data_IF_783474057842
#
_entry.id   IF_783474057842
#
_cell.length_a   1.000
_cell.length_b   1.000
_cell.length_c   1.000
_cell.angle_alpha   90.00
_cell.angle_beta   90.00
_cell.angle_gamma   90.00
#
_symmetry.space_group_name_H-M   'P 1'
#
loop_
_entity.id
_entity.type
_entity.pdbx_description
1 polymer ?
#
# COMPACT_ATOMS: atom_id res chain seq x y z
N UNK A 1 -0.46 33.54 -28.64
CA UNK A 1 -0.73 33.14 -27.09
C UNK A 1 -0.06 33.87 -26.16
N UNK A 2 -0.84 34.31 -25.12
CA UNK A 2 -0.24 35.11 -24.04
C UNK A 2 0.60 34.09 -22.67
N UNK A 3 0.77 34.91 -21.86
CA UNK A 3 1.67 34.10 -20.65
C UNK A 3 1.35 33.43 -20.06
N UNK A 4 -0.17 34.03 -19.81
CA UNK A 4 -1.26 33.64 -19.01
C UNK A 4 -2.02 32.44 -19.33
N UNK A 5 -2.46 32.54 -20.85
CA UNK A 5 -2.76 31.13 -21.43
C UNK A 5 -1.50 29.95 -21.46
N UNK A 6 -0.43 30.31 -22.37
CA UNK A 6 0.51 29.18 -21.40
C UNK A 6 0.57 28.25 -20.10
N UNK A 7 0.50 29.15 -18.69
CA UNK A 7 0.45 29.15 -17.66
C UNK A 7 -1.08 28.15 -17.43
N UNK A 8 -2.31 28.69 -18.11
CA UNK A 8 -3.59 28.08 -18.09
C UNK A 8 -3.48 26.72 -18.62
N UNK A 9 -2.93 26.78 -19.43
CA UNK A 9 -2.57 25.46 -20.31
C UNK A 9 -1.89 24.22 -19.53
N UNK A 10 -0.43 25.12 -19.20
CA UNK A 10 0.34 24.03 -18.20
C UNK A 10 -0.54 23.08 -17.16
N UNK A 11 -1.40 24.50 -16.30
CA UNK A 11 -2.23 23.83 -15.39
C UNK A 11 -2.88 22.96 -15.51
N UNK A 12 -3.86 23.06 -16.51
CA UNK A 12 -4.53 22.11 -17.09
C UNK A 12 -4.32 20.74 -17.57
N UNK A 13 -3.38 20.58 -17.91
CA UNK A 13 -2.72 19.36 -18.40
C UNK A 13 -2.02 19.02 -17.13
N UNK A 14 -1.37 19.87 -16.12
CA UNK A 14 -1.53 18.79 -14.33
C UNK A 14 -2.38 18.49 -14.37
N UNK A 15 -4.09 19.52 -13.86
CA UNK A 15 -4.84 18.67 -13.84
C UNK A 15 -5.36 17.49 -14.24
N UNK A 16 -5.38 17.14 -15.58
CA UNK A 16 -5.72 16.16 -16.22
C UNK A 16 -4.60 14.92 -15.74
N UNK A 17 -3.30 14.94 -15.87
CA UNK A 17 -2.62 14.28 -15.39
C UNK A 17 -2.85 13.63 -14.18
N UNK A 18 -3.48 14.68 -13.06
CA UNK A 18 -3.65 14.28 -11.99
C UNK A 18 -4.67 13.38 -11.49
N UNK A 19 -5.84 13.67 -12.19
CA UNK A 19 -6.43 13.19 -12.08
C UNK A 19 -6.80 11.08 -12.78
N UNK A 20 -6.11 11.47 -13.92
CA UNK A 20 -5.47 9.63 -14.06
C UNK A 20 -4.45 9.31 -13.23
N UNK A 21 -3.48 10.03 -12.92
CA UNK A 21 -3.43 9.40 -11.53
C UNK A 21 -3.51 8.64 -10.15
N UNK A 22 -4.90 9.55 -9.84
CA UNK A 22 -5.54 9.36 -8.88
C UNK A 22 -6.22 7.86 -9.42
N UNK A 23 -6.86 8.10 -10.29
CA UNK A 23 -7.47 7.04 -10.89
C UNK A 23 -6.97 5.91 -10.86
N UNK A 24 -5.75 5.39 -11.51
CA UNK A 24 -5.01 4.80 -11.52
C UNK A 24 -4.84 3.87 -10.23
N UNK A 25 -4.31 5.42 -8.73
CA UNK A 25 -4.15 4.40 -8.07
C UNK A 25 -5.45 3.60 -7.13
N UNK A 26 -6.54 3.84 -7.50
CA UNK A 26 -7.90 3.70 -7.07
C UNK A 26 -8.23 2.07 -7.66
N UNK A 27 -7.87 2.09 -8.97
CA UNK A 27 -7.64 0.49 -9.57
C UNK A 27 -6.55 0.18 -9.16
N UNK A 28 -5.79 0.29 -8.57
CA UNK A 28 -4.22 -0.65 -8.25
C UNK A 28 -4.49 -0.91 -6.84
N UNK A 29 -5.28 0.15 -5.71
CA UNK A 29 -5.28 -0.31 -4.47
C UNK A 29 -6.42 -1.65 -4.29
N UNK A 30 -7.56 -1.71 -5.48
CA UNK A 30 -8.56 -2.59 -5.41
C UNK A 30 -7.81 -3.89 -5.84
N UNK A 31 -6.59 -3.66 -6.44
CA UNK A 31 -5.54 -5.18 -7.46
C UNK A 31 -4.91 -5.46 -6.00
N UNK A 32 -4.52 -5.01 -5.41
CA UNK A 32 -2.73 -4.98 -4.68
C UNK A 32 -4.21 -5.65 -3.47
N UNK A 33 -5.12 -5.32 -3.30
CA UNK A 33 -5.79 -5.66 -1.96
C UNK A 33 -6.21 -7.48 -2.37
N UNK A 34 -7.32 -7.25 -3.67
CA UNK A 34 -7.39 -9.17 -4.08
C UNK A 34 -5.98 -9.58 -3.87
N UNK A 35 -5.32 -9.39 -4.36
CA UNK A 35 -3.87 -10.07 -4.58
C UNK A 35 -3.40 -10.70 -2.95
N UNK A 36 -3.25 -9.51 -2.35
CA UNK A 36 -2.74 -9.67 -0.99
C UNK A 36 -4.09 -10.40 0.06
N UNK A 37 -4.92 -10.29 -0.40
CA UNK A 37 -5.96 -11.40 0.28
C UNK A 37 -6.23 -12.70 -0.49
N UNK A 38 -5.75 -12.98 -1.00
CA UNK A 38 -5.60 -14.36 -2.08
C UNK A 38 -4.33 -14.70 -1.60
N UNK A 39 -2.67 -13.90 -1.40
CA UNK A 39 -1.74 -14.56 -0.86
C UNK A 39 -1.68 -15.07 0.62
N UNK A 40 -2.23 -14.18 1.80
CA UNK A 40 -3.14 -14.57 2.74
C UNK A 40 -3.75 -15.69 2.90
N UNK A 41 -4.75 -15.96 1.87
CA UNK A 41 -6.05 -16.86 2.09
C UNK A 41 -6.53 -16.25 3.10
N UNK A 42 -6.67 -15.08 3.07
CA UNK A 42 -7.77 -14.45 4.34
C UNK A 42 -8.53 -12.97 3.80
N UNK A 43 -9.49 -13.06 4.11
CA UNK A 43 -9.98 -11.78 4.06
C UNK A 43 -9.16 -10.03 4.30
N UNK A 44 -9.09 -9.39 3.50
CA UNK A 44 -8.96 -8.04 3.60
C UNK A 44 -9.37 -6.62 3.74
N UNK A 45 -9.85 -5.91 4.15
CA UNK A 45 -10.68 -4.99 4.63
C UNK A 45 -10.34 -3.86 4.28
N UNK A 46 -11.28 -2.86 3.83
CA UNK A 46 -10.76 -1.36 3.76
C UNK A 46 -11.84 -0.67 4.90
N UNK A 47 -11.98 -0.67 6.27
CA UNK A 47 -12.42 0.02 7.12
C UNK A 47 -12.77 1.52 6.86
N UNK A 48 -11.96 2.40 5.91
CA UNK A 48 -12.29 3.65 5.58
C UNK A 48 -11.47 3.43 4.06
N UNK A 49 -12.49 4.62 3.24
CA UNK A 49 -12.19 5.15 2.29
C UNK A 49 -11.34 5.90 1.94
N UNK A 50 -10.27 5.06 1.00
CA UNK A 50 -9.04 5.91 0.91
C UNK A 50 -8.97 7.28 0.46
N UNK A 51 -8.03 7.97 1.02
CA UNK A 51 -7.92 9.60 0.36
C UNK A 51 -6.74 9.54 0.18
N UNK A 52 -7.04 11.40 -0.37
CA UNK A 52 -5.86 11.42 -1.35
C UNK A 52 -5.16 12.87 -0.35
N UNK A 53 -4.17 12.61 -0.08
CA UNK A 53 -2.99 13.93 0.59
C UNK A 53 -2.54 14.72 -0.65
N UNK A 54 -1.34 15.40 0.14
CA UNK A 54 -0.56 16.17 -1.35
C UNK A 54 -0.47 15.76 -2.20
N UNK A 55 0.09 16.10 -3.05
CA UNK A 55 1.15 15.98 -4.48
C UNK A 55 0.75 14.18 -4.76
N UNK A 56 -1.23 14.15 -4.79
CA UNK A 56 -1.69 12.91 -5.12
C UNK A 56 -1.13 11.42 -5.00
N UNK A 57 -1.06 11.55 -4.06
CA UNK A 57 -0.49 9.86 -2.99
C UNK A 57 -1.41 9.97 -1.72
N UNK A 58 -2.17 8.45 -2.80
CA UNK A 58 -3.19 7.79 -1.95
C UNK A 58 -2.94 7.26 -0.68
N UNK A 59 -3.18 7.85 0.61
CA UNK A 59 -3.51 6.67 1.84
C UNK A 59 -4.44 5.81 2.23
N UNK A 60 -4.09 4.78 2.53
CA UNK A 60 -5.55 3.80 2.63
C UNK A 60 -5.29 2.84 3.75
N UNK A 61 -5.99 2.33 4.87
CA UNK A 61 -5.49 1.31 5.76
C UNK A 61 -6.17 -0.09 5.19
N UNK A 62 -5.60 -1.20 5.66
CA UNK A 62 -5.96 -2.17 5.28
C UNK A 62 -6.09 -3.31 6.97
N UNK A 63 -7.16 -3.69 7.24
CA UNK A 63 -7.01 -4.35 8.41
C UNK A 63 -7.48 -6.06 8.35
N UNK A 64 -6.70 -6.77 8.73
CA UNK A 64 -6.92 -8.55 9.12
C UNK A 64 -7.43 -8.68 10.41
N UNK A 65 -8.54 -9.65 10.57
CA UNK A 65 -8.85 -10.23 11.62
C UNK A 65 -7.60 -11.77 11.32
N UNK A 66 -7.38 -11.90 12.92
CA UNK A 66 -6.75 -12.83 13.60
C UNK A 66 -7.45 -13.05 14.64
N UNK A 67 -7.25 -14.46 14.97
CA UNK A 67 -8.13 -15.52 15.60
C UNK A 67 -6.69 -16.86 16.20
N UNK A 68 -7.07 -16.51 17.81
CA UNK A 68 -6.33 -17.50 18.36
C UNK A 68 -6.58 -19.32 17.48
N UNK A 69 -8.02 -19.78 17.11
CA UNK A 69 -7.59 -20.99 16.54
C UNK A 69 -7.95 -20.78 15.15
N UNK A 70 -6.90 -21.17 14.10
CA UNK A 70 -7.41 -21.31 12.84
C UNK A 70 -8.04 -22.40 12.56
N UNK A 71 -7.94 -23.32 13.02
CA UNK A 71 -8.58 -24.94 12.87
C UNK A 71 -10.26 -24.38 13.30
N UNK A 72 -10.69 -23.42 14.14
CA UNK A 72 -12.01 -23.26 14.49
C UNK A 72 -12.19 -21.49 14.80
N UNK A 73 -12.11 -20.76 13.59
CA UNK A 73 -12.04 -19.18 14.11
C UNK A 73 -13.21 -18.52 14.90
N UNK A 74 -14.31 -18.98 14.81
CA UNK A 74 -15.51 -18.84 16.00
C UNK A 74 -15.16 -19.45 17.27
N UNK A 75 -14.11 -19.59 17.64
CA UNK A 75 -13.45 -20.04 19.03
C UNK A 75 -11.92 -19.16 19.63
N UNK A 76 -11.92 -18.41 20.83
CA UNK A 76 -11.18 -18.18 21.54
C UNK A 76 -10.61 -16.96 21.06
N UNK A 77 -9.69 -16.08 21.01
CA UNK A 77 -9.52 -14.76 21.22
C UNK A 77 -9.38 -14.18 19.65
N UNK A 78 -10.27 -13.03 19.58
CA UNK A 78 -9.78 -12.38 18.26
C UNK A 78 -9.62 -11.13 17.88
N UNK A 79 -8.73 -10.43 17.04
CA UNK A 79 -7.94 -9.39 16.73
C UNK A 79 -7.91 -8.74 15.67
N UNK A 80 -8.49 -7.62 15.56
CA UNK A 80 -8.20 -7.06 14.34
C UNK A 80 -6.94 -5.96 13.79
N UNK A 81 -6.01 -6.31 13.33
CA UNK A 81 -4.79 -5.65 12.97
C UNK A 81 -5.01 -5.13 11.91
N UNK A 82 -4.48 -3.50 11.94
CA UNK A 82 -4.60 -2.83 11.04
C UNK A 82 -2.83 -2.05 10.65
N UNK A 83 -2.99 -2.22 9.53
CA UNK A 83 -1.90 -1.78 8.43
C UNK A 83 -1.97 -0.25 7.51
N UNK A 84 -1.06 0.69 7.89
CA UNK A 84 -1.71 2.02 7.13
C UNK A 84 -0.03 1.82 5.50
N UNK A 85 -1.08 2.11 4.12
CA UNK A 85 -0.25 1.91 3.32
C UNK A 85 -0.10 3.33 2.78
N UNK A 86 0.45 3.93 1.95
CA UNK A 86 0.60 4.96 0.68
C UNK A 86 0.66 4.38 -0.38
N UNK A 87 0.53 4.46 -1.51
CA UNK A 87 0.17 4.43 -3.12
C UNK A 87 0.62 5.95 -3.98
N UNK A 88 1.55 6.08 -4.73
CA UNK A 88 2.14 6.92 -5.60
C UNK A 88 1.94 5.94 -6.91
N UNK A 89 1.42 6.73 -8.13
CA UNK A 89 1.87 6.32 -9.30
C UNK A 89 3.28 7.20 -10.33
N UNK A 90 3.98 6.43 -10.49
CA UNK A 90 5.39 6.74 -10.76
C UNK A 90 5.74 6.00 -12.54
N UNK A 91 5.00 7.07 -13.52
CA UNK A 91 5.31 6.40 -14.50
C UNK A 91 4.80 5.90 -14.85
N UNK A 92 5.13 4.24 -15.37
CA UNK A 92 4.23 2.88 -15.51
C UNK A 92 4.37 2.08 -14.30
N UNK A 93 4.89 2.28 -13.33
CA UNK A 93 5.03 1.48 -11.72
C UNK A 93 4.05 2.27 -10.23
N UNK A 94 3.88 1.62 -9.57
CA UNK A 94 3.21 2.18 -8.31
C UNK A 94 4.01 1.86 -7.22
N UNK A 95 4.77 2.93 -6.84
CA UNK A 95 5.07 2.87 -5.18
C UNK A 95 4.43 2.61 -3.84
N UNK A 96 4.23 1.58 -3.40
CA UNK A 96 3.69 1.02 -2.16
C UNK A 96 4.68 1.36 -1.27
N UNK A 97 4.40 2.30 -0.32
CA UNK A 97 5.18 2.42 1.17
C UNK A 97 3.89 1.95 2.37
N UNK A 98 4.78 0.96 3.32
CA UNK A 98 4.20 0.31 4.35
C UNK A 98 4.80 0.82 5.53
N UNK A 99 3.69 1.88 6.33
CA UNK A 99 4.11 2.68 7.85
C UNK A 99 3.61 1.52 8.74
N UNK A 100 4.47 2.11 9.97
CA UNK A 100 4.86 3.16 10.00
C UNK A 100 6.76 3.66 10.02
N UNK A 101 7.10 2.09 9.36
CA UNK A 101 8.28 1.65 9.22
C UNK A 101 9.06 2.52 7.81
N UNK A 102 8.09 3.19 6.94
CA UNK A 102 8.60 4.25 5.40
C UNK A 102 8.96 2.97 4.61
N UNK A 103 9.15 2.08 4.68
CA UNK A 103 9.35 0.98 3.25
C UNK A 103 8.98 1.00 2.40
N UNK A 104 9.48 1.63 1.32
CA UNK A 104 8.71 1.77 -0.39
C UNK A 104 8.55 0.26 -0.80
N UNK A 105 8.02 -0.21 -1.61
CA UNK A 105 8.12 -1.28 -3.09
C UNK A 105 7.50 -0.92 -4.36
N UNK A 106 8.21 -0.96 -4.98
CA UNK A 106 7.92 -0.51 -6.84
C UNK A 106 7.54 -2.18 -7.01
N UNK A 107 6.18 -1.51 -7.31
CA UNK A 107 5.27 -2.89 -8.27
C UNK A 107 4.74 -2.26 -9.41
N UNK A 108 5.00 -3.14 -10.59
CA UNK A 108 4.45 -3.52 -11.68
C UNK A 108 3.14 -4.37 -11.65
N UNK A 109 2.26 -3.92 -12.02
CA UNK A 109 1.28 -4.90 -11.96
C UNK A 109 1.21 -6.09 -12.42
N UNK A 110 2.24 -6.24 -14.07
CA UNK A 110 2.05 -7.18 -14.55
C UNK A 110 3.41 -8.16 -13.94
N UNK A 111 4.38 -7.92 -13.12
CA UNK A 111 5.09 -8.75 -12.34
C UNK A 111 4.11 -9.01 -10.93
N UNK A 112 3.65 -10.27 -10.71
CA UNK A 112 3.92 -10.95 -9.72
C UNK A 112 4.52 -11.27 -8.40
N UNK A 113 6.22 -11.12 -8.76
CA UNK A 113 7.17 -11.30 -7.77
C UNK A 113 6.87 -10.01 -6.95
N UNK A 114 6.46 -8.87 -7.58
CA UNK A 114 6.73 -7.56 -7.16
C UNK A 114 5.68 -7.32 -6.29
N UNK A 115 4.44 -7.88 -6.02
CA UNK A 115 3.64 -7.82 -5.25
C UNK A 115 4.20 -8.67 -3.93
N UNK A 116 4.66 -10.06 -4.19
CA UNK A 116 5.40 -11.10 -3.05
C UNK A 116 5.92 -10.19 -1.97
N UNK A 117 6.98 -9.86 -2.86
CA UNK A 117 7.90 -8.88 -1.77
C UNK A 117 7.50 -7.95 -0.63
N UNK A 118 6.27 -7.43 -1.35
CA UNK A 118 5.86 -6.22 -0.45
C UNK A 118 4.70 -7.13 0.35
N UNK A 119 3.70 -8.55 0.24
CA UNK A 119 2.91 -9.10 1.30
C UNK A 119 4.08 -9.88 1.71
N UNK A 120 5.13 -10.50 1.63
CA UNK A 120 6.31 -10.84 2.52
C UNK A 120 6.64 -10.30 3.51
N UNK A 121 6.97 -8.81 3.43
CA UNK A 121 7.19 -8.18 4.02
C UNK A 121 6.05 -7.65 5.05
N UNK A 122 5.58 -7.58 4.73
CA UNK A 122 3.79 -7.00 5.58
C UNK A 122 3.70 -8.19 6.47
N UNK A 123 3.25 -9.33 5.69
CA UNK A 123 3.50 -10.48 6.65
C UNK A 123 4.27 -10.97 8.10
N UNK A 124 5.76 -10.73 7.59
CA UNK A 124 6.64 -10.92 8.65
C UNK A 124 6.51 -9.27 9.89
N UNK A 125 6.37 -8.32 9.42
CA UNK A 125 5.78 -7.17 10.23
C UNK A 125 4.60 -7.50 10.98
N UNK A 126 3.67 -8.17 10.54
CA UNK A 126 2.57 -8.21 11.44
C UNK A 126 2.87 -9.58 12.63
N UNK A 127 3.76 -10.51 11.60
CA UNK A 127 4.16 -11.92 12.86
C UNK A 127 4.91 -11.41 13.25
N UNK A 128 5.94 -10.58 13.48
CA UNK A 128 7.13 -9.99 14.71
C UNK A 128 6.08 -9.43 15.77
N UNK A 129 4.90 -8.95 15.46
CA UNK A 129 4.14 -8.47 16.73
C UNK A 129 3.51 -9.05 17.68
N UNK A 130 3.71 -10.47 17.53
CA UNK A 130 3.01 -11.85 18.33
C UNK A 130 4.09 -12.27 18.72
N UNK A 131 5.36 -12.70 17.86
CA UNK A 131 6.82 -13.30 18.37
C UNK A 131 7.50 -12.49 19.33
N UNK A 132 7.28 -11.25 19.30
CA UNK A 132 8.55 -10.66 20.09
C UNK A 132 10.01 -10.33 19.46
N UNK A 133 10.29 -11.12 18.25
CA UNK A 133 10.80 -10.87 17.08
C UNK A 133 10.41 -10.16 16.57
N UNK A 134 11.45 -8.92 16.09
CA UNK A 134 11.51 -8.07 15.20
C UNK A 134 12.80 -8.70 14.07
N UNK A 135 12.43 -9.66 12.95
CA UNK A 135 13.42 -10.25 12.10
C UNK A 135 13.72 -8.77 11.20
N UNK A 136 12.68 -7.68 11.18
CA UNK A 136 13.04 -6.74 10.19
C UNK A 136 14.44 -5.80 10.55
N UNK A 137 14.94 -5.98 11.37
CA UNK A 137 15.79 -5.52 12.20
C UNK A 137 17.46 -5.45 11.66
N UNK A 138 17.93 -5.60 10.19
CA UNK A 138 18.91 -6.12 9.91
C UNK A 138 18.95 -5.97 8.21
N UNK A 139 18.28 -4.59 7.64
CA UNK A 139 18.38 -3.88 6.63
C UNK A 139 18.79 -2.75 6.98
N UNK A 140 20.16 -2.48 7.22
CA UNK A 140 20.90 -1.06 7.34
C UNK A 140 20.34 -0.34 6.14
N UNK A 141 19.61 0.80 5.67
CA UNK A 141 19.65 1.20 4.99
C UNK A 141 20.95 2.21 4.23
N UNK A 142 22.01 2.06 3.80
CA UNK A 142 23.18 2.87 3.10
C UNK A 142 22.49 4.12 2.98
N UNK A 143 23.42 5.15 4.66
CA UNK A 143 22.93 6.62 4.20
C UNK A 143 23.45 7.02 3.23
N UNK A 144 22.67 7.51 2.23
CA UNK A 144 23.99 8.57 1.34
C UNK A 144 24.56 9.93 1.85
N UNK A 145 26.27 9.35 1.79
CA UNK A 145 26.75 10.28 1.80
C UNK A 145 27.15 11.15 0.46
#
# INVERSE_FOLDING_TARGET
>A
MSKFEELCQAYAASKQADRESRQACLEFTEIFIKQMSDYFECPIELPQKPWFGDKSVLYFDLTIDLCENPANPETGDRETVKISLSLEKVIDNFIVTVWPLGRDFKILIDEPKHFEEAFEYIFDYLKSGYTGRSELASQEDPLPF
#
